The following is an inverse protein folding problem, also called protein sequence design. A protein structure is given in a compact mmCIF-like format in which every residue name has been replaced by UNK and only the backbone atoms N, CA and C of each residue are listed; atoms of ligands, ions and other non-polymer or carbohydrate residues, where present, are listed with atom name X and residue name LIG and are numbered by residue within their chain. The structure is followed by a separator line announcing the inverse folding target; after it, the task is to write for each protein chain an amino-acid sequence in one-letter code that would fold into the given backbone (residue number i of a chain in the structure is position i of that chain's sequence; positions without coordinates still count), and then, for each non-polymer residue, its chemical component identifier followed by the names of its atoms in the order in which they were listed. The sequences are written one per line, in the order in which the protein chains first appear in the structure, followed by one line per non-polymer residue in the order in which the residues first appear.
data_IF_160514893151
#
_entry.id   IF_160514893151
#
_cell.length_a   1.000
_cell.length_b   1.000
_cell.length_c   1.000
_cell.angle_alpha   90.00
_cell.angle_beta   90.00
_cell.angle_gamma   90.00
#
_symmetry.space_group_name_H-M   'P 1'
#
loop_
_entity.id
_entity.type
_entity.pdbx_description
1 polymer ?
#
# COMPACT_ATOMS: atom_id res chain seq x y z
N UNK A 1 -22.36 2.27 -5.98
CA UNK A 1 -21.70 3.48 -4.85
C UNK A 1 -21.50 3.22 -3.35
N UNK A 2 -21.15 1.81 -3.31
CA UNK A 2 -20.90 1.64 -1.38
C UNK A 2 -19.44 1.74 -1.75
N UNK A 3 -18.42 0.66 -2.54
CA UNK A 3 -16.87 0.51 -1.84
C UNK A 3 -16.15 1.85 -1.87
N UNK A 4 -16.92 3.32 -2.73
CA UNK A 4 -16.13 4.56 -2.15
C UNK A 4 -16.32 4.99 -0.75
N UNK A 5 -17.41 4.73 -0.28
CA UNK A 5 -17.58 4.84 1.51
C UNK A 5 -17.19 4.01 1.55
N UNK A 6 -16.90 2.79 1.78
CA UNK A 6 -16.19 2.06 2.40
C UNK A 6 -14.75 2.33 2.72
N UNK A 7 -13.61 2.74 1.20
CA UNK A 7 -12.70 3.57 1.91
C UNK A 7 -12.65 4.31 2.15
N UNK A 8 -13.57 5.30 2.36
CA UNK A 8 -13.72 6.86 3.26
C UNK A 8 -13.82 6.26 4.66
N UNK A 9 -14.68 5.10 4.96
CA UNK A 9 -14.89 4.56 6.51
C UNK A 9 -13.24 3.93 6.72
N UNK A 10 -12.62 3.33 6.11
CA UNK A 10 -11.25 2.99 6.52
C UNK A 10 -10.32 3.72 6.74
N UNK A 11 -10.50 4.81 5.97
CA UNK A 11 -9.23 6.48 6.03
C UNK A 11 -9.92 7.02 7.68
N UNK A 12 -10.98 6.78 7.70
CA UNK A 12 -11.79 7.50 8.70
C UNK A 12 -11.75 6.38 10.23
N UNK A 13 -11.51 5.65 9.86
CA UNK A 13 -11.14 4.35 10.89
C UNK A 13 -9.47 4.42 11.67
N UNK A 14 -8.74 4.84 10.47
CA UNK A 14 -7.54 4.81 10.60
C UNK A 14 -7.11 6.31 11.08
N UNK A 15 -7.94 7.87 10.54
CA UNK A 15 -8.05 8.61 11.59
C UNK A 15 -7.79 8.70 12.96
N UNK A 16 -8.77 8.39 13.07
CA UNK A 16 -9.59 7.72 14.22
C UNK A 16 -9.29 6.81 15.16
N UNK A 17 -8.20 5.88 15.21
CA UNK A 17 -7.04 5.92 15.84
C UNK A 17 -5.88 5.95 15.96
N UNK A 18 -5.67 6.57 15.06
CA UNK A 18 -4.03 6.67 14.63
C UNK A 18 -3.69 8.33 14.71
N UNK A 19 -4.47 9.09 14.58
CA UNK A 19 -4.34 10.66 14.75
C UNK A 19 -4.70 11.40 13.60
N UNK A 20 -4.49 13.19 13.56
CA UNK A 20 -4.86 13.76 12.49
C UNK A 20 -3.69 14.04 11.27
N UNK A 21 -4.38 13.45 10.28
CA UNK A 21 -3.49 13.49 9.04
C UNK A 21 -2.24 15.18 8.99
N UNK A 22 -3.45 16.38 9.46
CA UNK A 22 -2.87 17.64 9.67
C UNK A 22 -0.90 17.59 9.91
N UNK A 23 -0.70 16.60 10.72
CA UNK A 23 0.25 16.69 11.75
C UNK A 23 1.87 16.28 10.34
N UNK A 24 1.55 15.55 9.16
CA UNK A 24 2.31 15.38 8.48
C UNK A 24 3.03 16.39 7.61
N UNK A 25 2.45 17.81 7.86
CA UNK A 25 2.72 18.88 7.36
C UNK A 25 3.66 19.53 8.59
N UNK A 26 3.76 19.40 9.49
CA UNK A 26 4.44 19.61 11.20
C UNK A 26 6.35 19.30 10.45
N UNK A 27 6.99 20.91 11.01
CA UNK A 27 8.66 20.48 10.23
C UNK A 27 8.86 19.30 11.57
N UNK A 28 9.75 18.21 10.53
CA UNK A 28 10.28 17.21 11.56
C UNK A 28 9.43 15.99 10.91
N UNK A 29 8.30 15.61 10.25
CA UNK A 29 7.57 14.28 10.12
C UNK A 29 8.81 14.18 8.24
N UNK A 30 9.84 13.25 8.58
CA UNK A 30 10.23 13.01 7.38
C UNK A 30 10.24 11.39 7.04
N UNK A 31 10.56 11.10 5.94
CA UNK A 31 11.38 9.41 5.57
C UNK A 31 11.58 9.00 6.89
N UNK A 32 10.90 8.06 7.10
CA UNK A 32 12.12 6.53 7.57
C UNK A 32 13.18 5.96 6.79
N UNK A 33 14.42 6.07 6.92
CA UNK A 33 14.97 5.09 5.80
C UNK A 33 15.89 3.97 6.74
N UNK A 34 15.45 2.86 6.34
CA UNK A 34 16.07 1.66 7.22
C UNK A 34 16.57 0.83 5.82
N UNK A 35 16.93 -0.55 6.46
CA UNK A 35 17.46 -1.64 5.38
C UNK A 35 16.22 -2.51 5.66
N UNK A 36 15.14 -2.79 6.73
CA UNK A 36 14.17 -3.47 7.16
C UNK A 36 12.91 -2.80 7.34
N UNK A 37 11.76 -3.43 7.17
CA UNK A 37 10.40 -3.35 7.73
C UNK A 37 9.72 -3.40 8.80
N UNK A 38 9.66 -3.03 9.66
CA UNK A 38 9.39 -3.44 10.97
C UNK A 38 8.02 -2.87 11.67
N UNK A 39 7.67 -3.49 12.69
CA UNK A 39 6.26 -2.78 13.43
C UNK A 39 5.92 -1.48 13.49
N UNK A 40 7.60 -0.89 14.17
CA UNK A 40 7.75 0.43 14.58
C UNK A 40 7.46 1.68 13.42
N UNK A 41 8.33 0.76 12.26
CA UNK A 41 7.61 1.65 11.45
C UNK A 41 6.52 2.28 10.64
N UNK A 42 5.96 0.58 10.41
CA UNK A 42 4.31 0.74 10.53
C UNK A 42 3.57 1.83 11.33
N UNK A 43 3.36 1.58 12.84
CA UNK A 43 3.04 2.33 13.38
C UNK A 43 3.35 4.19 13.70
N UNK A 44 4.93 4.19 13.26
CA UNK A 44 5.44 5.62 13.33
C UNK A 44 4.43 6.01 11.68
N UNK A 45 4.30 5.35 10.57
CA UNK A 45 3.24 5.65 9.43
C UNK A 45 1.96 6.12 9.67
N UNK A 46 1.50 4.63 10.62
CA UNK A 46 0.13 4.86 10.68
C UNK A 46 -0.43 6.11 11.86
N UNK A 47 0.58 6.56 12.83
CA UNK A 47 0.47 7.22 13.22
C UNK A 47 0.94 9.04 13.10
N UNK A 48 1.19 9.10 11.91
CA UNK A 48 1.67 10.13 11.55
C UNK A 48 3.03 10.73 11.80
N UNK A 49 3.66 10.00 12.24
CA UNK A 49 4.93 10.18 12.93
C UNK A 49 6.20 10.21 12.05
N UNK A 50 5.87 9.84 10.63
CA UNK A 50 6.74 9.46 9.54
C UNK A 50 5.39 9.93 8.19
N UNK A 51 5.94 10.57 7.65
CA UNK A 51 5.30 10.23 5.72
C UNK A 51 5.62 9.66 4.63
N UNK A 52 7.00 8.80 5.14
CA UNK A 52 7.03 7.99 3.93
C UNK A 52 8.07 6.41 4.73
N UNK A 53 8.32 5.72 4.78
CA UNK A 53 9.19 4.45 5.05
C UNK A 53 9.83 4.19 3.62
N UNK A 54 11.10 4.07 3.30
CA UNK A 54 12.43 3.97 2.22
C UNK A 54 12.86 2.80 3.14
N UNK A 55 13.31 1.57 2.13
CA UNK A 55 13.86 0.66 2.85
C UNK A 55 14.35 -0.06 1.98
N UNK A 56 15.46 0.29 1.87
CA UNK A 56 16.86 0.17 1.11
C UNK A 56 17.07 -1.19 0.71
N UNK A 57 17.64 -1.64 -0.41
CA UNK A 57 17.33 -2.95 -1.43
C UNK A 57 16.45 -3.97 -1.06
N UNK A 58 14.86 -2.89 -0.97
CA UNK A 58 14.20 -4.41 -0.89
C UNK A 58 13.38 -4.68 -2.07
N UNK A 59 14.09 -4.86 -3.28
CA UNK A 59 14.46 -5.00 -4.37
C UNK A 59 15.95 -5.06 -4.84
N UNK A 60 16.31 -6.46 -4.89
CA UNK A 60 17.65 -6.32 -5.53
C UNK A 60 18.19 -6.03 -6.84
N UNK A 61 19.12 -5.42 -6.86
CA UNK A 61 19.64 -4.77 -8.32
C UNK A 61 19.27 -5.46 -9.58
N UNK A 62 19.36 -7.16 -9.08
CA UNK A 62 19.11 -7.90 -10.58
C UNK A 62 18.17 -8.17 -10.58
N UNK A 63 16.99 -8.13 -9.68
CA UNK A 63 15.35 -8.23 -9.88
C UNK A 63 15.13 -6.96 -10.19
N UNK A 64 15.20 -5.95 -9.77
CA UNK A 64 14.87 -4.45 -10.47
C UNK A 64 15.10 -4.45 -12.16
N UNK A 65 15.99 -4.43 -12.63
CA UNK A 65 16.89 -4.99 -13.49
C UNK A 65 15.59 -5.69 -14.77
N UNK A 66 15.34 -6.89 -14.38
CA UNK A 66 14.28 -7.67 -14.54
C UNK A 66 13.07 -7.10 -14.69
N UNK A 67 12.50 -6.51 -13.45
CA UNK A 67 10.90 -5.98 -13.67
C UNK A 67 10.82 -4.69 -14.66
N UNK A 68 12.32 -3.96 -14.53
CA UNK A 68 12.44 -3.05 -15.50
C UNK A 68 12.60 -3.19 -17.37
N UNK A 69 12.84 -4.71 -17.11
CA UNK A 69 12.93 -5.58 -18.81
C UNK A 69 11.50 -5.51 -19.35
N UNK A 70 11.24 -6.52 -18.04
CA UNK A 70 9.66 -6.92 -18.46
C UNK A 70 8.81 -5.72 -18.68
N UNK A 71 8.63 -4.31 -17.48
CA UNK A 71 7.69 -3.67 -18.23
C UNK A 71 8.12 -2.94 -19.58
N UNK A 72 9.32 -2.69 -19.79
CA UNK A 72 9.72 -1.96 -21.23
C UNK A 72 8.84 -2.94 -22.37
N UNK A 73 8.59 -4.38 -22.27
CA UNK A 73 7.92 -4.98 -23.40
C UNK A 73 6.70 -5.24 -23.56
N UNK A 74 6.16 -5.02 -22.10
CA UNK A 74 4.51 -5.22 -21.88
C UNK A 74 4.00 -4.08 -22.53
N UNK A 75 2.74 -4.01 -23.18
CA UNK A 75 2.36 -3.24 -23.90
C UNK A 75 1.27 -2.52 -22.31
N UNK A 76 2.00 -1.10 -22.71
CA UNK A 76 1.22 0.08 -21.66
C UNK A 76 0.01 0.71 -21.80
N UNK A 77 -1.25 0.66 -21.12
CA UNK A 77 -1.86 1.53 -21.60
C UNK A 77 -2.00 2.75 -21.16
N UNK A 78 -2.12 4.12 -21.42
CA UNK A 78 -2.42 5.27 -20.97
C UNK A 78 -3.78 5.44 -20.37
N UNK A 79 -4.01 5.53 -19.20
CA UNK A 79 -5.61 6.20 -18.55
C UNK A 79 -5.76 7.33 -18.62
N UNK A 80 -6.59 7.84 -18.99
CA UNK A 80 -6.88 9.53 -19.00
C UNK A 80 -7.52 9.50 -17.23
N UNK A 81 -7.46 10.69 -16.83
CA UNK A 81 -7.76 11.03 -15.74
C UNK A 81 -8.83 12.34 -16.49
N UNK A 82 -9.64 12.33 -14.72
CA UNK A 82 -10.75 13.21 -15.12
C UNK A 82 -10.42 14.28 -14.02
N UNK A 83 -10.63 15.60 -14.80
CA UNK A 83 -9.94 16.55 -13.86
C UNK A 83 -10.91 18.11 -14.19
N UNK A 84 -12.41 17.53 -13.56
CA UNK A 84 -13.19 18.31 -13.13
C UNK A 84 -13.94 17.66 -14.43
N UNK A 85 -14.68 18.58 -15.60
CA UNK A 85 -15.32 18.36 -16.28
C UNK A 85 -15.06 17.68 -17.65
N UNK A 86 -13.57 17.77 -17.90
CA UNK A 86 -12.60 17.43 -18.95
C UNK A 86 -11.35 16.04 -18.52
N UNK A 87 -11.37 15.21 -19.79
CA UNK A 87 -10.83 14.20 -19.93
C UNK A 87 -8.97 14.32 -20.35
N UNK A 88 -7.99 14.41 -19.16
CA UNK A 88 -6.82 14.69 -19.77
C UNK A 88 -6.11 13.22 -19.40
N UNK A 89 -5.11 13.06 -20.68
CA UNK A 89 -4.35 11.92 -20.85
C UNK A 89 -3.58 12.10 -19.38
N UNK A 90 -3.36 10.94 -18.73
CA UNK A 90 -2.09 10.72 -17.38
C UNK A 90 -0.54 10.64 -18.07
N UNK A 91 -0.11 11.26 -17.54
CA UNK A 91 1.77 11.04 -18.32
C UNK A 91 2.29 9.99 -17.76
N UNK A 92 0.90 9.24 -16.79
CA UNK A 92 1.28 7.82 -15.80
C UNK A 92 0.82 6.65 -16.64
N UNK A 93 1.85 5.89 -17.18
CA UNK A 93 1.12 4.53 -17.92
C UNK A 93 1.01 3.25 -16.88
N UNK A 94 -0.37 2.80 -17.48
CA UNK A 94 -0.16 1.34 -16.42
C UNK A 94 0.25 0.11 -17.34
N UNK A 95 1.42 -0.87 -16.63
CA UNK A 95 1.42 -2.03 -17.82
C UNK A 95 0.54 -3.32 -17.37
N UNK A 96 0.42 -3.81 -15.62
CA UNK A 96 -0.24 -4.42 -15.38
C UNK A 96 -1.93 -3.92 -15.14
N UNK A 97 -2.67 -4.08 -16.03
CA UNK A 97 -3.93 -3.88 -15.91
C UNK A 97 -4.63 -2.38 -15.65
N UNK A 98 -5.66 -2.26 -15.15
CA UNK A 98 -6.16 -0.40 -14.99
C UNK A 98 -6.02 -0.32 -13.49
N UNK A 99 -5.39 0.52 -13.13
CA UNK A 99 -5.73 1.04 -11.57
C UNK A 99 -7.11 0.99 -11.24
N UNK A 100 -7.17 0.75 -9.65
CA UNK A 100 -8.79 0.79 -9.33
C UNK A 100 -9.63 2.09 -9.34
N UNK A 101 -8.64 2.92 -9.07
CA UNK A 101 -9.26 4.29 -8.79
C UNK A 101 -10.58 5.06 -9.69
N UNK A 102 -9.52 3.95 -11.47
CA UNK A 102 -9.83 4.61 -12.75
C UNK A 102 -10.89 3.60 -13.06
N UNK A 103 -10.98 2.53 -12.49
CA UNK A 103 -11.78 1.45 -12.67
C UNK A 103 -13.09 2.00 -12.32
N UNK A 104 -13.10 2.54 -10.66
CA UNK A 104 -13.96 2.73 -10.37
C UNK A 104 -14.79 3.92 -10.40
N UNK A 105 -13.70 5.01 -10.87
CA UNK A 105 -14.40 6.08 -11.62
C UNK A 105 -15.60 6.43 -12.77
N UNK A 106 -14.60 4.87 -13.62
CA UNK A 106 -15.98 4.98 -15.10
C UNK A 106 -17.43 3.83 -14.54
N UNK A 107 -17.31 3.70 -13.30
CA UNK A 107 -18.85 2.92 -12.91
C UNK A 107 -19.00 1.55 -12.57
N UNK A 108 -19.81 1.31 -11.93
CA UNK A 108 -19.75 -0.44 -11.16
C UNK A 108 -19.46 -1.41 -12.16
N UNK A 109 -19.84 -1.60 -13.54
CA UNK A 109 -19.30 -2.18 -14.61
C UNK A 109 -17.69 -2.15 -14.58
N UNK A 110 -17.18 -1.30 -14.66
CA UNK A 110 -16.22 -1.24 -15.15
C UNK A 110 -14.97 -1.45 -13.60
N UNK A 111 -15.16 -1.05 -12.23
CA UNK A 111 -15.07 -1.80 -11.40
C UNK A 111 -15.00 -3.12 -11.00
N UNK A 112 -15.92 -3.79 -11.55
CA UNK A 112 -16.25 -5.50 -11.32
C UNK A 112 -15.08 -6.29 -12.70
N UNK A 113 -15.41 -5.61 -13.56
CA UNK A 113 -14.31 -5.95 -14.83
C UNK A 113 -12.84 -5.99 -13.91
N UNK A 114 -12.61 -4.61 -13.37
CA UNK A 114 -10.99 -4.84 -12.98
C UNK A 114 -11.14 -6.46 -11.64
N UNK A 115 -11.75 -5.99 -11.08
CA UNK A 115 -11.90 -7.61 -10.24
C UNK A 115 -12.07 -8.95 -10.85
N UNK A 116 -12.51 -8.98 -11.72
CA UNK A 116 -12.52 -10.24 -12.45
C UNK A 116 -11.19 -10.14 -13.15
N UNK A 117 -10.25 -9.20 -12.95
CA UNK A 117 -9.46 -9.59 -13.79
C UNK A 117 -7.82 -9.72 -12.73
N UNK A 118 -8.27 -9.56 -11.85
CA UNK A 118 -6.90 -8.75 -10.99
C UNK A 118 -6.15 -9.94 -10.67
N UNK A 119 -6.95 -11.57 -10.55
CA UNK A 119 -5.78 -12.85 -10.80
C UNK A 119 -4.94 -13.05 -12.10
N UNK A 120 -5.23 -12.25 -13.33
CA UNK A 120 -4.88 -12.18 -13.93
C UNK A 120 -3.67 -11.84 -14.29
N UNK A 121 -4.13 -10.52 -14.37
CA UNK A 121 -2.77 -9.45 -14.08
C UNK A 121 -2.02 -9.65 -13.01
N UNK A 122 -1.89 -10.32 -11.49
CA UNK A 122 -1.05 -10.44 -10.64
C UNK A 122 -0.43 -11.40 -11.36
N UNK A 123 -0.98 -12.81 -12.21
CA UNK A 123 -0.06 -13.72 -12.75
C UNK A 123 0.49 -13.05 -13.93
N UNK A 124 0.81 -12.15 -14.62
CA UNK A 124 1.22 -11.49 -15.39
C UNK A 124 1.92 -10.76 -14.56
N UNK A 125 1.87 -10.19 -14.14
CA UNK A 125 3.22 -9.68 -13.34
C UNK A 125 4.15 -10.61 -12.56
N UNK A 126 3.67 -11.29 -12.25
CA UNK A 126 4.59 -12.46 -11.31
C UNK A 126 5.79 -13.53 -12.34
N UNK A 127 4.86 -13.56 -13.73
CA UNK A 127 5.18 -14.43 -14.72
C UNK A 127 6.49 -13.26 -15.25
N UNK A 128 5.92 -12.07 -15.64
CA UNK A 128 7.14 -11.24 -15.68
C UNK A 128 8.49 -10.72 -14.95
N UNK A 129 7.79 -11.10 -13.44
CA UNK A 129 8.77 -10.99 -12.32
C UNK A 129 9.89 -12.23 -12.74
N UNK A 130 9.76 -13.00 -12.79
CA UNK A 130 11.11 -14.40 -12.46
C UNK A 130 10.19 -15.38 -11.30
N UNK A 131 8.71 -15.13 -10.99
CA UNK A 131 7.95 -15.98 -10.33
C UNK A 131 7.32 -15.14 -8.88
N UNK A 132 8.21 -13.94 -8.52
CA UNK A 132 7.95 -13.14 -7.28
C UNK A 132 7.66 -11.64 -7.79
N UNK A 133 6.89 -10.77 -7.67
CA UNK A 133 6.58 -9.48 -7.30
C UNK A 133 6.73 -8.46 -6.76
N UNK A 134 7.13 -7.45 -6.39
CA UNK A 134 7.34 -6.37 -5.22
C UNK A 134 6.23 -6.74 -4.57
N UNK A 135 5.04 -6.91 -5.14
CA UNK A 135 3.70 -7.13 -4.28
C UNK A 135 3.63 -7.97 -3.55
N UNK A 136 4.25 -9.33 -3.84
CA UNK A 136 4.44 -10.52 -3.07
C UNK A 136 5.24 -10.27 -1.85
N UNK A 137 6.85 -9.39 -1.95
CA UNK A 137 7.22 -8.72 -1.06
C UNK A 137 6.51 -8.38 0.47
N UNK A 138 6.23 -7.13 -0.27
CA UNK A 138 5.33 -6.25 0.57
C UNK A 138 4.27 -7.05 1.43
N UNK A 139 3.47 -8.35 0.36
CA UNK A 139 2.45 -8.70 1.23
C UNK A 139 3.37 -9.48 2.61
N UNK A 140 4.61 -10.83 2.23
CA UNK A 140 5.39 -11.52 2.99
C UNK A 140 5.69 -10.62 4.05
N UNK A 141 6.19 -9.43 3.87
CA UNK A 141 7.11 -8.52 5.03
C UNK A 141 6.08 -8.06 5.77
N UNK A 142 4.55 -7.97 5.62
CA UNK A 142 3.42 -7.27 6.49
C UNK A 142 3.09 -8.12 7.12
N UNK A 143 2.69 -9.72 6.25
CA UNK A 143 2.66 -10.76 7.57
C UNK A 143 3.65 -10.89 8.32
N UNK A 144 4.72 -10.84 8.17
CA UNK A 144 5.87 -11.00 8.95
C UNK A 144 5.57 -10.25 10.39
N UNK A 145 5.73 -9.35 10.19
CA UNK A 145 5.64 -8.27 10.93
C UNK A 145 4.17 -8.40 11.87
N UNK A 146 3.62 -8.75 10.95
CA UNK A 146 2.32 -8.61 12.00
C UNK A 146 2.41 -10.20 13.15
N UNK A 147 2.78 -11.21 12.48
CA UNK A 147 3.22 -12.53 13.49
C UNK A 147 3.97 -12.00 14.75
N UNK A 148 5.32 -11.21 14.21
CA UNK A 148 6.01 -11.15 15.44
C UNK A 148 5.45 -10.41 16.45
N UNK A 149 4.41 -9.43 16.28
CA UNK A 149 3.78 -8.31 17.14
C UNK A 149 2.50 -9.27 17.77
N UNK A 150 1.95 -10.72 17.46
CA UNK A 150 1.40 -11.25 18.03
C UNK A 150 2.34 -12.01 18.80
N UNK A 151 3.34 -12.55 18.63
CA UNK A 151 4.20 -13.40 19.58
C UNK A 151 5.32 -12.14 20.80
N UNK A 152 5.21 -11.01 20.55
CA UNK A 152 5.31 -10.20 21.62
C UNK A 152 4.97 -10.27 22.96
N UNK A 153 5.52 -10.86 24.24
CA UNK A 153 4.95 -11.16 25.57
C UNK A 153 4.24 -9.62 26.05
N UNK A 154 4.47 -8.17 25.39
CA UNK A 154 4.17 -7.48 26.13
C UNK A 154 2.84 -6.72 26.42
N UNK A 155 2.04 -7.48 26.31
CA UNK A 155 0.28 -7.40 26.73
C UNK A 155 -0.03 -7.88 27.66
N UNK A 156 0.45 -8.25 28.34
CA UNK A 156 0.24 -9.23 29.50
C UNK A 156 0.56 -8.59 30.84
N UNK A 157 0.35 -7.39 31.28
CA UNK A 157 0.36 -6.41 32.80
C UNK A 157 -0.43 -6.37 32.92
N UNK A 158 -1.25 -6.81 33.45
CA UNK A 158 -2.75 -6.31 34.23
C UNK A 158 -2.11 -6.29 35.65
N UNK A 159 -1.22 -5.02 35.60
CA UNK A 159 -1.36 -4.20 37.25
C UNK A 159 -2.91 -4.35 37.90
N UNK A 160 -2.97 -5.52 38.59
CA UNK A 160 -3.81 -5.28 39.56
C UNK A 160 -3.61 -4.26 40.52
N UNK A 161 -4.06 -3.33 41.20
CA UNK A 161 -3.91 -2.13 41.81
C UNK A 161 -3.74 -3.04 43.34
N UNK A 162 -2.98 -3.11 43.77
CA UNK A 162 -2.91 -4.04 45.27
C UNK A 162 -3.16 -2.81 46.00
N UNK A 163 -3.91 -3.01 46.98
CA UNK A 163 -4.51 -2.60 48.31
C UNK A 163 -5.67 -1.66 48.09
N UNK A 164 -6.31 -1.23 48.25
CA UNK A 164 -6.82 -0.74 49.48
C UNK A 164 -7.67 -1.10 50.87
N UNK A 165 -7.26 -1.04 52.02
CA UNK A 165 -7.76 -1.42 53.50
C UNK A 165 -9.21 -1.27 53.60
#
# INVERSE_FOLDING_TARGET
MKRGAEIARAFQLVEKKFGDISRLTEKGVGPIVSNELTNEHLQALFTHKACAIHVKNFVSKEHAALYATAFKKAKTQNWKVFQGNEVQESSVQSVFGVPFTVAAGHGQASADEYFKNTCRHMREMREACGGHSPSDRIRLSLDEVRRLHLQSPAMCTKEEPAGME
#
